data_IF_280087192128
#
_entry.id   IF_280087192128
#
_cell.length_a   1.000
_cell.length_b   1.000
_cell.length_c   1.000
_cell.angle_alpha   90.00
_cell.angle_beta   90.00
_cell.angle_gamma   90.00
#
_symmetry.space_group_name_H-M   'P 1'
#
loop_
_entity.id
_entity.type
_entity.pdbx_description
1 polymer ?
#
# COMPACT_ATOMS: atom_id res chain seq x y z
N UNK A 1 -4.03 27.22 -17.48
CA UNK A 1 -3.52 25.78 -16.50
C UNK A 1 -4.65 24.69 -17.26
N UNK A 2 -4.21 23.64 -17.16
CA UNK A 2 -4.89 22.23 -18.14
C UNK A 2 -5.16 21.56 -16.68
N UNK A 3 -5.89 21.17 -16.27
CA UNK A 3 -6.36 20.49 -15.10
C UNK A 3 -5.54 19.23 -15.13
N UNK A 4 -5.54 18.49 -13.61
CA UNK A 4 -4.79 16.79 -14.08
C UNK A 4 -5.32 16.10 -14.70
N UNK A 5 -5.10 14.97 -15.12
CA UNK A 5 -5.34 13.68 -15.50
C UNK A 5 -5.39 12.82 -14.69
N UNK A 6 -6.98 11.84 -14.73
CA UNK A 6 -6.57 10.77 -13.70
C UNK A 6 -7.01 9.83 -14.88
N UNK A 7 -6.49 8.21 -13.85
CA UNK A 7 -6.94 6.97 -14.97
C UNK A 7 -7.20 5.84 -13.37
N UNK A 8 -8.42 4.93 -13.96
CA UNK A 8 -8.67 4.46 -12.93
C UNK A 8 -7.67 2.67 -13.61
N UNK A 9 -7.14 2.13 -12.21
CA UNK A 9 -5.94 1.19 -12.17
C UNK A 9 -7.06 0.35 -11.82
N UNK A 10 -7.21 -0.33 -12.81
CA UNK A 10 -8.66 -1.78 -12.70
C UNK A 10 -7.57 -2.75 -12.31
N UNK A 11 -6.70 -3.12 -12.63
CA UNK A 11 -5.44 -3.80 -12.88
C UNK A 11 -4.97 -4.15 -11.00
N UNK A 12 -5.46 -3.43 -10.36
CA UNK A 12 -4.87 -2.82 -8.95
C UNK A 12 -5.67 -3.06 -7.71
N UNK A 13 -5.04 -3.56 -6.78
CA UNK A 13 -5.95 -3.65 -5.48
C UNK A 13 -5.18 -4.09 -4.02
N UNK A 14 -5.92 -3.50 -3.11
CA UNK A 14 -5.66 -3.37 -1.61
C UNK A 14 -5.36 -4.82 -0.70
N UNK A 15 -4.45 -5.03 -0.10
CA UNK A 15 -4.69 -5.87 0.86
C UNK A 15 -4.47 -5.17 2.21
N UNK A 16 -5.66 -5.53 3.54
CA UNK A 16 -5.59 -4.33 4.42
C UNK A 16 -4.77 -5.82 5.67
N UNK A 17 -3.64 -5.05 6.41
CA UNK A 17 -3.02 -5.82 7.48
C UNK A 17 -3.43 -4.71 8.40
N UNK A 18 -3.60 -5.76 9.40
CA UNK A 18 -4.28 -5.23 10.89
C UNK A 18 -3.74 -5.70 11.61
N UNK A 19 -4.09 -5.37 13.05
CA UNK A 19 -3.62 -6.41 14.91
C UNK A 19 -2.16 -5.85 15.22
N UNK A 20 -2.49 -6.05 16.11
CA UNK A 20 -1.53 -5.69 17.26
C UNK A 20 0.48 -5.59 16.51
N UNK A 21 0.43 -6.86 16.09
CA UNK A 21 1.54 -7.19 15.43
C UNK A 21 2.04 -7.00 14.19
N UNK A 22 1.04 -6.38 13.05
CA UNK A 22 1.28 -6.21 11.58
C UNK A 22 2.34 -5.35 11.29
N UNK A 23 2.76 -4.15 12.08
CA UNK A 23 4.20 -3.61 11.30
C UNK A 23 4.82 -4.75 11.91
N UNK A 24 5.09 -5.61 13.07
CA UNK A 24 6.67 -6.11 13.42
C UNK A 24 6.39 -7.35 12.60
N UNK A 25 5.19 -8.07 12.27
CA UNK A 25 5.03 -9.18 11.28
C UNK A 25 5.97 -8.75 9.58
N UNK A 26 4.97 -7.46 9.24
CA UNK A 26 5.27 -7.29 8.05
C UNK A 26 6.64 -6.58 7.83
N UNK A 27 7.52 -5.92 9.01
CA UNK A 27 9.01 -5.39 8.38
C UNK A 27 9.86 -7.30 8.46
N UNK A 28 9.90 -8.18 9.20
CA UNK A 28 10.64 -9.42 8.48
C UNK A 28 9.88 -9.90 7.04
N UNK A 29 9.14 -9.58 6.57
CA UNK A 29 8.08 -10.44 5.40
C UNK A 29 8.44 -9.37 3.69
N UNK A 30 8.93 -7.88 4.11
CA UNK A 30 9.19 -7.13 2.57
C UNK A 30 10.57 -6.60 2.99
N UNK A 31 11.16 -5.87 1.92
CA UNK A 31 12.24 -5.81 1.45
C UNK A 31 12.52 -4.47 1.75
N UNK A 32 12.15 -3.79 2.27
CA UNK A 32 11.76 -2.36 2.91
C UNK A 32 11.24 -2.48 4.43
N UNK A 33 11.93 -1.36 4.83
CA UNK A 33 11.67 -1.02 6.56
C UNK A 33 10.30 -0.40 7.11
N UNK A 34 9.15 -0.98 7.21
CA UNK A 34 7.67 -0.85 7.67
C UNK A 34 7.95 0.69 8.75
N UNK A 35 8.75 0.49 9.08
CA UNK A 35 8.73 1.43 10.45
C UNK A 35 8.68 3.21 9.71
N UNK A 36 9.15 3.20 8.54
CA UNK A 36 9.21 4.13 7.66
C UNK A 36 7.72 4.72 7.01
N UNK A 37 6.95 4.13 7.17
CA UNK A 37 5.46 3.99 6.69
C UNK A 37 4.54 4.71 8.15
N UNK A 38 4.26 5.59 7.55
CA UNK A 38 2.99 6.88 8.35
C UNK A 38 2.16 7.23 7.76
N UNK A 39 1.60 7.84 8.18
CA UNK A 39 0.07 8.47 7.62
C UNK A 39 0.19 9.18 6.39
N UNK A 40 2.23 10.24 6.23
CA UNK A 40 2.63 10.91 5.56
C UNK A 40 3.74 10.36 4.50
N UNK A 41 3.62 9.27 4.79
CA UNK A 41 4.71 8.57 4.28
C UNK A 41 4.28 6.77 3.61
N UNK A 42 4.16 6.78 2.50
CA UNK A 42 3.87 5.45 2.04
C UNK A 42 5.63 5.03 1.51
N UNK A 43 5.90 3.65 1.60
CA UNK A 43 7.27 2.76 0.96
C UNK A 43 6.98 1.99 -0.22
N UNK A 44 7.77 2.06 -1.01
CA UNK A 44 7.59 0.61 -2.09
C UNK A 44 8.45 -0.63 -1.49
N UNK A 45 7.91 -1.41 -1.59
CA UNK A 45 8.73 -2.76 -1.29
C UNK A 45 8.27 -3.88 -1.93
N UNK A 46 9.05 -5.20 -1.94
CA UNK A 46 8.91 -6.16 -2.63
C UNK A 46 8.88 -7.51 -1.27
N UNK A 47 8.10 -8.60 -1.54
CA UNK A 47 8.15 -9.69 -1.00
C UNK A 47 8.89 -11.01 -1.78
N UNK A 48 10.00 -11.57 -1.38
CA UNK A 48 10.86 -12.27 -1.59
C UNK A 48 10.47 -13.37 -1.36
N UNK A 49 11.34 -14.51 -2.21
CA UNK A 49 11.80 -15.79 -1.47
C UNK A 49 12.68 -15.92 -0.25
N UNK A 50 12.57 -17.29 0.73
CA UNK A 50 14.17 -16.48 1.61
C UNK A 50 15.54 -16.81 0.67
N UNK A 51 15.58 -16.94 -0.57
CA UNK A 51 16.87 -16.65 -1.06
C UNK A 51 17.27 -15.67 -2.28
N UNK A 52 16.06 -14.65 -1.93
CA UNK A 52 16.23 -13.09 -2.77
C UNK A 52 15.42 -13.13 -3.64
N UNK A 53 14.80 -14.17 -4.48
CA UNK A 53 14.33 -14.27 -5.38
C UNK A 53 12.91 -13.68 -5.56
N UNK A 54 12.54 -12.47 -6.01
CA UNK A 54 11.28 -12.08 -6.82
C UNK A 54 10.04 -12.88 -6.63
N UNK A 55 8.82 -12.27 -5.73
CA UNK A 55 7.92 -12.99 -5.70
C UNK A 55 6.84 -12.18 -6.06
N UNK A 56 6.53 -10.58 -5.16
CA UNK A 56 5.68 -9.82 -5.36
C UNK A 56 6.18 -8.20 -4.95
N UNK A 57 5.66 -7.08 -5.49
CA UNK A 57 6.28 -6.10 -5.60
C UNK A 57 4.55 -4.77 -4.96
N UNK A 58 4.80 -4.06 -4.24
CA UNK A 58 3.83 -3.29 -3.60
C UNK A 58 4.24 -2.29 -3.40
N UNK A 59 2.82 -1.10 -2.96
CA UNK A 59 3.17 0.04 -2.08
C UNK A 59 2.68 -0.29 -0.76
N UNK A 60 3.29 0.04 0.31
CA UNK A 60 2.31 0.02 1.25
C UNK A 60 2.44 1.70 1.77
N UNK A 61 1.05 1.93 2.53
CA UNK A 61 0.82 2.97 3.14
C UNK A 61 0.15 2.76 4.65
N UNK A 62 -0.14 3.63 5.03
CA UNK A 62 -0.67 3.58 6.73
C UNK A 62 -2.30 4.48 6.52
N UNK A 63 -3.52 3.82 7.04
CA UNK A 63 -4.48 4.31 7.20
C UNK A 63 -5.24 4.31 8.26
N UNK A 64 -5.69 4.57 9.43
CA UNK A 64 -6.34 4.81 10.91
C UNK A 64 -5.52 3.61 11.47
N UNK A 65 -4.26 3.41 11.23
CA UNK A 65 -3.48 2.45 11.87
C UNK A 65 -3.36 1.10 11.13
N UNK A 66 -4.38 1.02 10.13
CA UNK A 66 -4.15 -0.33 9.79
C UNK A 66 -2.61 -0.10 8.15
N UNK A 67 -2.33 -1.20 7.82
CA UNK A 67 -1.43 -1.14 6.66
C UNK A 67 -2.13 -1.56 5.86
N UNK A 68 -2.07 -1.00 4.37
CA UNK A 68 -2.23 -1.15 3.16
C UNK A 68 -1.16 -1.44 2.16
N UNK A 69 -1.64 -2.63 1.38
CA UNK A 69 -0.38 -3.11 0.66
C UNK A 69 -1.25 -3.11 -0.84
N UNK A 70 -1.04 -1.98 -1.59
CA UNK A 70 -1.26 -1.64 -3.04
C UNK A 70 -0.38 -3.01 -4.04
N UNK A 71 -1.28 -3.74 -4.93
CA UNK A 71 -0.14 -3.99 -5.90
C UNK A 71 -1.29 -5.12 -7.17
N UNK A 72 -0.45 -5.60 -7.25
CA UNK A 72 -1.29 -6.12 -8.65
C UNK A 72 -2.39 -7.55 -8.44
N UNK A 73 -3.70 -7.04 -8.72
CA UNK A 73 -4.87 -7.68 -8.71
C UNK A 73 -4.56 -9.14 -8.63
N UNK A 74 -4.25 -9.55 -9.90
CA UNK A 74 -4.27 -10.83 -9.97
C UNK A 74 -3.45 -11.57 -9.16
N UNK A 75 -2.65 -11.23 -8.25
CA UNK A 75 -1.59 -11.65 -7.32
C UNK A 75 -1.75 -11.52 -6.43
N UNK A 76 -2.63 -10.66 -5.59
CA UNK A 76 -2.67 -10.54 -4.43
C UNK A 76 -3.17 -11.81 -4.34
N UNK A 77 -3.96 -12.48 -4.31
CA UNK A 77 -4.57 -13.94 -3.17
C UNK A 77 -3.27 -14.68 -3.05
N UNK A 78 -2.66 -14.70 -3.43
CA UNK A 78 -1.25 -15.61 -4.20
C UNK A 78 -0.14 -14.58 -3.01
N UNK A 79 -0.03 -13.69 -2.81
CA UNK A 79 -0.06 -12.66 -1.95
C UNK A 79 0.06 -12.74 -0.09
N UNK A 80 -1.47 -12.79 -0.50
CA UNK A 80 -2.43 -12.55 0.89
C UNK A 80 -1.83 -14.53 1.31
N UNK A 81 -1.77 -15.32 0.54
CA UNK A 81 -1.96 -16.71 1.02
C UNK A 81 -0.40 -16.92 1.60
N UNK A 82 0.72 -16.49 0.33
CA UNK A 82 2.34 -16.39 1.13
C UNK A 82 2.10 -15.70 2.82
N UNK A 83 1.85 -14.54 2.46
CA UNK A 83 1.74 -13.71 4.28
C UNK A 83 1.42 -14.62 5.24
N UNK A 84 0.13 -15.11 4.65
CA UNK A 84 -0.97 -15.83 5.68
C UNK A 84 0.14 -17.21 6.47
N UNK A 85 1.07 -17.52 5.42
CA UNK A 85 1.41 -19.26 6.22
C UNK A 85 2.88 -18.49 7.23
N UNK A 86 3.07 -17.10 7.46
CA UNK A 86 4.19 -16.67 7.47
C UNK A 86 3.42 -16.21 9.64
N UNK A 87 2.50 -15.83 9.43
CA UNK A 87 1.58 -15.55 10.52
C UNK A 87 1.95 -16.10 11.94
N UNK A 88 2.44 -17.49 12.07
CA UNK A 88 2.16 -18.25 13.07
C UNK A 88 2.43 -17.22 14.92
N UNK A 89 1.27 -17.82 15.53
CA UNK A 89 0.86 -16.35 16.97
C UNK A 89 0.90 -14.85 16.58
N UNK A 90 1.41 -14.58 15.66
CA UNK A 90 1.16 -12.89 15.38
C UNK A 90 -0.69 -13.02 15.56
N UNK A 91 -0.71 -12.25 16.05
CA UNK A 91 -2.14 -11.48 16.27
C UNK A 91 -2.52 -10.21 14.96
N UNK A 92 -2.43 -10.60 14.01
CA UNK A 92 -2.78 -10.04 12.56
C UNK A 92 -3.79 -10.65 11.77
N UNK A 93 -4.42 -9.81 11.08
CA UNK A 93 -5.63 -9.82 9.95
C UNK A 93 -5.11 -9.67 8.77
N UNK A 94 -5.04 -11.01 7.52
CA UNK A 94 -4.49 -10.30 6.32
C UNK A 94 -6.00 -10.28 5.39
N UNK A 95 -6.70 -9.29 5.33
CA UNK A 95 -7.80 -9.14 4.03
C UNK A 95 -7.66 -8.60 2.49
N UNK A 96 -8.08 -9.18 1.86
CA UNK A 96 -8.80 -8.32 0.54
C UNK A 96 -9.79 -7.27 0.54
N UNK A 97 -9.40 -6.18 -0.13
CA UNK A 97 -10.01 -5.39 0.19
C UNK A 97 -11.60 -5.25 -1.33
N UNK A 98 -11.15 -5.89 -2.04
CA UNK A 98 -11.47 -5.91 -3.54
C UNK A 98 -12.09 -5.07 -3.88
N UNK A 99 -13.94 -5.00 -3.86
CA UNK A 99 -14.20 -3.46 -4.71
C UNK A 99 -14.83 -2.63 -3.62
N UNK A 100 -14.65 -2.88 -2.37
CA UNK A 100 -14.61 -1.70 -1.42
C UNK A 100 -13.72 -0.72 -1.34
N UNK A 101 -12.48 -0.83 -2.28
CA UNK A 101 -11.48 0.43 -2.64
C UNK A 101 -10.85 -0.07 -4.32
N UNK A 102 -10.74 1.21 -4.49
CA UNK A 102 -10.40 1.72 -5.72
C UNK A 102 -8.88 2.35 -6.15
N UNK A 103 -7.87 2.20 -6.87
CA UNK A 103 -6.74 2.51 -6.97
C UNK A 103 -7.08 3.66 -8.52
N UNK A 104 -6.59 4.43 -8.28
CA UNK A 104 -6.77 5.36 -9.32
C UNK A 104 -5.08 6.18 -9.90
N UNK A 105 -4.72 6.51 -10.83
CA UNK A 105 -3.56 7.36 -10.86
C UNK A 105 -3.84 8.94 -11.54
N UNK A 106 -3.07 9.44 -10.51
CA UNK A 106 -3.55 11.35 -11.03
C UNK A 106 -2.27 11.55 -11.81
N UNK A 107 -2.11 12.33 -12.66
CA UNK A 107 -0.73 12.84 -13.29
C UNK A 107 -1.08 14.17 -14.15
N UNK A 108 -0.15 14.56 -14.33
CA UNK A 108 -0.10 16.23 -14.97
C UNK A 108 0.06 17.35 -13.83
N UNK A 109 0.34 18.81 -14.43
CA UNK A 109 0.43 19.70 -13.67
C UNK A 109 -0.97 20.23 -12.22
N UNK A 110 -0.30 19.78 -11.22
CA UNK A 110 -1.35 20.32 -10.37
C UNK A 110 -1.87 19.18 -9.48
N UNK A 111 -1.61 17.73 -10.17
CA UNK A 111 -2.19 16.73 -9.43
C UNK A 111 -1.68 16.44 -7.95
N UNK A 112 -0.88 16.96 -7.31
CA UNK A 112 -0.08 17.28 -6.18
C UNK A 112 -1.28 18.14 -4.94
N UNK A 113 -1.58 19.85 -6.00
CA UNK A 113 -2.06 20.11 -5.32
C UNK A 113 -3.88 19.91 -5.09
N UNK A 114 -4.28 19.04 -6.38
CA UNK A 114 -5.49 18.33 -6.39
C UNK A 114 -6.02 17.40 -5.42
N UNK A 115 -4.61 16.57 -4.51
CA UNK A 115 -5.10 15.43 -3.37
C UNK A 115 -4.52 16.71 -2.41
N UNK A 116 -4.16 17.81 -2.19
CA UNK A 116 -3.58 18.24 -0.75
C UNK A 116 -2.29 17.65 -0.42
N UNK A 117 -1.48 17.14 -1.13
CA UNK A 117 -0.38 16.64 -1.03
C UNK A 117 0.58 18.53 -0.65
N UNK A 118 1.72 17.94 0.03
CA UNK A 118 2.55 19.23 0.25
C UNK A 118 3.19 19.87 -0.89
N UNK A 119 3.66 21.24 -1.48
CA UNK A 119 4.36 21.77 -1.79
C UNK A 119 5.64 21.25 -2.50
N UNK A 120 5.97 20.92 -1.65
CA UNK A 120 7.75 19.65 -1.54
C UNK A 120 7.45 17.97 -1.36
N UNK A 121 6.20 17.90 -2.10
CA UNK A 121 6.23 16.28 -1.94
C UNK A 121 7.27 15.43 -3.05
N UNK A 122 7.55 14.74 -2.35
CA UNK A 122 8.67 13.31 -2.67
C UNK A 122 8.26 12.34 -2.72
N UNK A 123 9.07 11.25 -3.49
CA UNK A 123 8.19 9.92 -4.03
C UNK A 123 8.19 9.61 -2.21
N UNK A 124 7.20 8.24 -2.43
CA UNK A 124 6.43 8.35 -1.25
C UNK A 124 6.16 9.38 0.15
N UNK A 125 5.79 10.50 -0.65
CA UNK A 125 4.71 11.57 0.43
C UNK A 125 3.29 10.78 0.27
N UNK A 126 2.49 10.44 1.75
CA UNK A 126 1.31 10.62 1.03
C UNK A 126 1.09 11.09 2.28
N UNK A 127 -0.59 11.22 2.02
CA UNK A 127 -1.40 12.46 2.70
C UNK A 127 -2.82 11.35 2.55
N UNK A 128 -3.69 11.73 3.58
CA UNK A 128 -5.58 11.27 3.68
C UNK A 128 -6.13 12.16 3.04
N UNK A 129 -7.05 11.99 1.64
CA UNK A 129 -8.00 12.83 1.01
C UNK A 129 -9.24 13.02 1.90
N UNK A 130 -9.27 13.86 2.58
CA UNK A 130 -10.21 14.61 3.42
C UNK A 130 -11.45 15.12 2.27
N UNK A 131 -12.30 14.28 1.96
CA UNK A 131 -13.45 15.03 1.32
C UNK A 131 -14.30 13.78 0.04
N UNK A 132 -13.93 12.28 0.31
CA UNK A 132 -14.59 11.96 -0.63
C UNK A 132 -15.94 10.81 0.17
N UNK A 133 -17.48 11.17 0.16
CA UNK A 133 -18.31 10.22 0.06
C UNK A 133 -18.07 8.85 -0.52
#
# INVERSE_FOLDING_TARGET
MMAPSFLSLAGRAVLRIDGVDARAFLQGMISNDVRKVAPEHAIWAAFLTPQGKFLHDFFVCEQDGELLLEGEKDRLSDLRRRLSMYRLRSQVTIEELGDAVRVWALFGDGADVAVGLPAAAQAGTAASLTGGT
#
